data_IF_588888540974
#
_entry.id   IF_588888540974
#
_cell.length_a   1.000
_cell.length_b   1.000
_cell.length_c   1.000
_cell.angle_alpha   90.00
_cell.angle_beta   90.00
_cell.angle_gamma   90.00
#
_symmetry.space_group_name_H-M   'P 1'
#
loop_
_entity.id
_entity.type
_entity.pdbx_description
1 polymer ?
#
# COMPACT_ATOMS: atom_id res chain seq x y z
N UNK A 1 -52.80 -27.10 -41.23
CA UNK A 1 -51.50 -26.87 -41.22
C UNK A 1 -50.95 -26.20 -40.01
N UNK A 2 -50.30 -26.67 -38.88
CA UNK A 2 -50.00 -25.45 -38.32
C UNK A 2 -48.35 -25.48 -38.22
N UNK A 3 -47.58 -24.18 -38.30
CA UNK A 3 -46.25 -23.70 -38.29
C UNK A 3 -45.79 -23.80 -36.78
N UNK A 4 -45.08 -24.70 -36.51
CA UNK A 4 -44.10 -25.12 -35.49
C UNK A 4 -43.26 -23.83 -35.29
N UNK A 5 -43.52 -22.92 -33.77
CA UNK A 5 -42.53 -21.70 -33.97
C UNK A 5 -40.90 -22.47 -33.51
N UNK A 6 -39.96 -22.34 -33.76
CA UNK A 6 -38.54 -22.97 -33.56
C UNK A 6 -38.27 -22.04 -31.99
N UNK A 7 -38.24 -22.81 -30.85
CA UNK A 7 -38.11 -21.86 -29.54
C UNK A 7 -36.25 -21.37 -29.90
N UNK A 8 -35.88 -20.06 -29.43
CA UNK A 8 -34.76 -19.78 -29.47
C UNK A 8 -34.29 -20.61 -28.26
N UNK A 9 -32.92 -20.64 -28.74
CA UNK A 9 -32.15 -21.66 -27.66
C UNK A 9 -31.23 -20.14 -26.77
N UNK A 10 -31.64 -19.85 -25.48
CA UNK A 10 -30.57 -19.52 -24.84
C UNK A 10 -29.33 -19.21 -24.88
N UNK A 11 -28.18 -18.10 -25.61
CA UNK A 11 -27.09 -18.49 -25.89
C UNK A 11 -26.06 -17.90 -24.44
N UNK A 12 -25.44 -19.15 -24.13
CA UNK A 12 -24.48 -19.25 -23.12
C UNK A 12 -23.98 -18.21 -22.25
N UNK A 13 -24.13 -18.84 -20.73
CA UNK A 13 -23.79 -18.47 -19.56
C UNK A 13 -22.37 -17.98 -19.75
N UNK A 14 -21.41 -18.82 -20.89
CA UNK A 14 -19.97 -18.56 -20.33
C UNK A 14 -18.92 -17.51 -20.32
N UNK A 15 -19.62 -16.28 -21.29
CA UNK A 15 -19.48 -15.40 -21.01
C UNK A 15 -19.59 -14.29 -20.29
N UNK A 16 -20.55 -14.84 -19.82
CA UNK A 16 -20.73 -13.81 -18.33
C UNK A 16 -19.92 -14.31 -16.71
N UNK A 17 -19.19 -15.57 -17.28
CA UNK A 17 -18.33 -15.98 -15.95
C UNK A 17 -17.14 -15.26 -15.98
N UNK A 18 -16.26 -14.19 -17.45
CA UNK A 18 -14.69 -14.28 -17.24
C UNK A 18 -14.93 -13.01 -17.11
N UNK A 19 -16.37 -11.90 -18.18
CA UNK A 19 -16.41 -10.52 -17.46
C UNK A 19 -16.67 -10.11 -16.03
N UNK A 20 -18.06 -11.35 -15.25
CA UNK A 20 -17.98 -10.85 -13.95
C UNK A 20 -16.57 -10.72 -13.15
N UNK A 21 -16.12 -12.21 -13.04
CA UNK A 21 -14.41 -11.57 -12.21
C UNK A 21 -13.90 -10.81 -12.11
N UNK A 22 -13.44 -10.24 -13.62
CA UNK A 22 -12.51 -9.42 -13.78
C UNK A 22 -13.07 -7.84 -13.65
N UNK A 23 -14.20 -7.75 -13.21
CA UNK A 23 -14.97 -6.48 -12.50
C UNK A 23 -15.10 -6.79 -11.05
N UNK A 24 -14.88 -7.53 -10.47
CA UNK A 24 -14.60 -7.73 -8.88
C UNK A 24 -13.98 -6.70 -8.04
N UNK A 25 -14.55 -5.89 -7.24
CA UNK A 25 -14.04 -4.93 -6.28
C UNK A 25 -11.97 -5.71 -5.88
N UNK A 26 -12.45 -7.01 -5.65
CA UNK A 26 -11.31 -7.35 -4.80
C UNK A 26 -10.10 -7.89 -5.77
N UNK A 27 -10.30 -8.32 -7.25
CA UNK A 27 -9.23 -8.21 -7.98
C UNK A 27 -8.96 -6.73 -8.67
N UNK A 28 -9.42 -5.71 -8.96
CA UNK A 28 -9.01 -4.83 -9.52
C UNK A 28 -7.94 -4.25 -7.98
N UNK A 29 -8.40 -3.94 -6.98
CA UNK A 29 -7.60 -3.74 -5.96
C UNK A 29 -6.47 -4.72 -5.81
N UNK A 30 -6.27 -5.32 -6.47
CA UNK A 30 -5.49 -6.66 -6.39
C UNK A 30 -4.27 -6.44 -7.66
N UNK A 31 -4.81 -6.08 -8.69
CA UNK A 31 -4.57 -5.84 -9.67
C UNK A 31 -3.79 -4.11 -9.18
N UNK A 32 -4.68 -3.20 -9.35
CA UNK A 32 -3.98 -1.84 -8.93
C UNK A 32 -2.94 -1.86 -8.04
N UNK A 33 -2.80 -2.70 -6.84
CA UNK A 33 -1.61 -2.93 -5.99
C UNK A 33 -0.53 -3.28 -6.35
N UNK A 34 -0.62 -4.18 -7.73
CA UNK A 34 0.91 -4.89 -8.31
C UNK A 34 1.36 -3.84 -9.18
N UNK A 35 0.37 -2.74 -10.06
CA UNK A 35 0.61 -1.60 -10.99
C UNK A 35 1.34 -0.78 -9.69
N UNK A 36 0.79 -0.46 -8.82
CA UNK A 36 1.34 0.39 -8.07
C UNK A 36 2.76 0.19 -7.41
N UNK A 37 2.80 -0.78 -7.35
CA UNK A 37 4.38 -1.69 -7.00
C UNK A 37 5.55 -1.31 -7.85
N UNK A 38 4.88 -2.16 -9.15
CA UNK A 38 5.37 -1.98 -10.32
C UNK A 38 6.08 -0.55 -10.92
N UNK A 39 5.18 0.17 -10.35
CA UNK A 39 5.26 2.17 -11.19
C UNK A 39 6.26 2.42 -9.51
N UNK A 40 6.12 2.53 -8.97
CA UNK A 40 7.10 2.77 -7.70
C UNK A 40 8.33 2.18 -7.97
N UNK A 41 8.73 1.01 -7.97
CA UNK A 41 9.85 0.36 -8.17
C UNK A 41 10.43 1.06 -9.53
N UNK A 42 10.26 1.15 -10.59
CA UNK A 42 10.38 2.07 -11.53
C UNK A 42 10.65 3.25 -11.45
N UNK A 43 10.27 3.87 -10.68
CA UNK A 43 10.52 5.69 -10.36
C UNK A 43 11.80 5.88 -9.42
N UNK A 44 11.80 4.48 -8.35
CA UNK A 44 12.52 5.19 -7.30
C UNK A 44 13.68 3.38 -7.71
N UNK A 45 14.21 2.73 -8.83
CA UNK A 45 15.13 2.22 -8.54
C UNK A 45 16.34 2.10 -8.44
N UNK A 46 16.57 3.85 -8.74
CA UNK A 46 18.06 3.73 -7.78
C UNK A 46 18.37 4.27 -6.68
N UNK A 47 17.57 4.04 -5.64
CA UNK A 47 17.78 3.82 -4.12
C UNK A 47 17.22 3.01 -3.67
N UNK A 48 16.97 1.91 -4.73
CA UNK A 48 16.75 0.30 -4.18
C UNK A 48 16.09 0.74 -3.02
N UNK A 49 14.82 1.24 -2.90
CA UNK A 49 14.08 1.04 -2.08
C UNK A 49 12.46 1.00 -2.39
N UNK A 50 12.17 -0.33 -1.58
CA UNK A 50 11.00 -1.15 -1.54
C UNK A 50 9.23 0.42 -1.19
N UNK A 51 8.27 0.11 -1.66
CA UNK A 51 7.15 1.08 -0.59
C UNK A 51 6.79 0.89 0.54
N UNK A 52 7.19 -0.26 0.87
CA UNK A 52 6.89 -0.57 2.49
C UNK A 52 8.34 0.40 3.04
N UNK A 53 9.37 0.04 3.09
CA UNK A 53 10.59 0.59 3.21
C UNK A 53 10.51 2.51 3.19
N UNK A 54 9.74 2.89 2.48
CA UNK A 54 9.46 4.37 2.13
C UNK A 54 8.75 4.73 2.73
N UNK A 55 7.00 3.35 3.45
CA UNK A 55 6.15 4.24 4.01
C UNK A 55 6.68 4.44 5.10
N UNK A 56 7.80 3.38 6.15
CA UNK A 56 8.37 3.30 7.14
C UNK A 56 8.93 4.42 7.46
N UNK A 57 9.51 4.83 6.60
CA UNK A 57 11.02 5.82 6.57
C UNK A 57 9.99 7.27 6.93
N UNK A 58 8.73 7.35 5.98
CA UNK A 58 8.14 8.41 5.98
C UNK A 58 7.32 8.83 7.22
N UNK A 59 6.74 7.46 7.87
CA UNK A 59 6.23 7.68 9.00
C UNK A 59 7.34 8.16 10.53
N UNK A 60 8.48 7.91 10.35
CA UNK A 60 9.08 8.08 11.71
C UNK A 60 9.99 9.28 11.38
N UNK A 61 10.06 9.85 10.23
CA UNK A 61 10.31 11.00 9.70
C UNK A 61 9.17 11.88 10.05
N UNK A 62 8.08 12.04 9.72
CA UNK A 62 6.76 12.97 9.84
C UNK A 62 6.20 12.46 11.43
N UNK A 63 6.48 11.60 12.01
CA UNK A 63 5.45 11.33 13.72
C UNK A 63 7.17 11.02 14.80
N UNK A 64 8.44 11.17 14.32
CA UNK A 64 9.19 11.15 15.12
C UNK A 64 9.36 9.63 15.81
N UNK A 65 10.48 9.38 16.62
CA UNK A 65 10.55 7.94 16.88
C UNK A 65 9.71 7.24 17.65
N UNK A 66 9.35 6.11 17.51
CA UNK A 66 8.27 5.23 18.02
C UNK A 66 8.32 4.12 18.09
N UNK A 67 8.19 2.77 19.46
CA UNK A 67 7.94 1.67 19.45
C UNK A 67 7.33 0.82 18.11
N UNK A 68 7.85 -0.67 18.18
CA UNK A 68 7.79 -0.89 16.96
C UNK A 68 5.99 -1.45 16.26
N UNK A 69 5.37 -1.59 17.75
CA UNK A 69 3.79 -1.77 17.34
C UNK A 69 3.47 -0.74 16.62
N UNK A 70 3.82 0.24 17.43
CA UNK A 70 3.18 1.20 16.77
C UNK A 70 3.50 1.94 15.38
N UNK A 71 4.67 1.73 15.11
CA UNK A 71 4.87 2.35 13.53
C UNK A 71 4.10 0.93 13.20
N UNK A 72 3.86 -0.07 13.46
CA UNK A 72 3.08 -1.03 12.62
C UNK A 72 1.44 -0.70 12.41
N UNK A 73 1.22 0.21 13.34
CA UNK A 73 -0.38 0.50 13.64
C UNK A 73 0.10 1.76 12.61
N UNK A 74 0.72 2.51 12.30
CA UNK A 74 0.74 3.86 11.48
C UNK A 74 1.17 2.98 9.78
N UNK A 75 1.93 2.63 9.76
CA UNK A 75 2.04 1.67 8.53
C UNK A 75 1.16 1.19 7.84
N UNK A 76 0.23 0.49 9.00
CA UNK A 76 -0.20 -0.95 8.47
C UNK A 76 -0.24 -1.84 8.28
N UNK A 77 0.96 -2.29 8.34
CA UNK A 77 1.90 -3.42 8.36
C UNK A 77 1.48 -4.34 9.32
N UNK A 78 1.70 -5.38 9.33
CA UNK A 78 1.03 -6.72 10.50
C UNK A 78 2.93 -7.12 11.38
N UNK A 79 2.80 -7.92 11.99
CA UNK A 79 3.67 -8.01 12.81
C UNK A 79 5.27 -7.98 12.42
N UNK A 80 4.89 -9.32 11.68
CA UNK A 80 5.59 -10.03 10.72
C UNK A 80 6.71 -9.63 9.27
N UNK A 81 5.63 -8.50 8.85
CA UNK A 81 5.97 -7.77 7.60
C UNK A 81 6.82 -6.36 8.24
N UNK A 82 5.85 -5.82 9.32
CA UNK A 82 7.43 -4.76 9.78
C UNK A 82 8.52 -5.17 10.52
N UNK A 83 8.51 -6.43 10.99
CA UNK A 83 10.14 -6.98 11.05
C UNK A 83 11.05 -6.75 10.06
N UNK A 84 10.49 -7.82 8.85
CA UNK A 84 11.11 -7.98 7.78
C UNK A 84 11.93 -6.90 7.50
N UNK A 85 10.90 -5.19 6.93
CA UNK A 85 10.99 -4.41 6.75
C UNK A 85 11.95 -3.54 7.52
N UNK A 86 12.05 -3.73 8.53
CA UNK A 86 13.21 -2.80 9.90
C UNK A 86 14.13 -3.64 10.22
N UNK A 87 14.63 -4.89 10.04
CA UNK A 87 15.94 -5.63 9.47
C UNK A 87 16.33 -5.26 8.47
N UNK A 88 15.81 -5.06 7.08
CA UNK A 88 16.71 -4.08 6.21
C UNK A 88 17.09 -2.86 6.32
N UNK A 89 16.40 -2.26 6.88
CA UNK A 89 16.43 -0.93 6.88
C UNK A 89 17.53 -0.24 7.99
N UNK A 90 17.48 -1.38 8.89
CA UNK A 90 18.80 -1.49 10.04
C UNK A 90 20.24 -2.11 9.17
N UNK A 91 20.16 -2.48 8.78
CA UNK A 91 21.05 -3.45 7.63
C UNK A 91 21.81 -2.26 7.01
N UNK A 92 21.08 -1.63 6.20
CA UNK A 92 21.51 -0.11 5.36
C UNK A 92 21.35 0.81 6.63
N UNK A 93 21.57 0.59 7.62
CA UNK A 93 22.03 2.14 8.16
C UNK A 93 20.90 2.60 8.60
N UNK A 94 19.39 2.99 7.92
CA UNK A 94 18.74 3.81 7.49
C UNK A 94 17.97 4.08 9.10
N UNK A 95 17.74 3.14 9.85
CA UNK A 95 16.97 3.28 10.90
C UNK A 95 17.73 2.65 11.97
N UNK A 96 17.47 2.93 13.14
CA UNK A 96 18.19 2.53 14.65
C UNK A 96 16.82 1.54 15.47
N UNK A 97 17.08 0.57 16.07
CA UNK A 97 16.34 -0.40 17.02
C UNK A 97 17.06 -0.40 18.39
N UNK A 98 16.36 0.29 19.53
CA UNK A 98 17.04 0.80 20.67
C UNK A 98 16.20 -0.04 22.15
N UNK A 99 16.69 -0.59 22.92
CA UNK A 99 15.16 -1.05 23.55
C UNK A 99 14.79 0.28 24.39
N UNK A 100 13.46 0.07 24.66
CA UNK A 100 12.59 1.27 25.15
C UNK A 100 13.60 1.66 27.01
N UNK A 101 13.53 2.94 27.50
CA UNK A 101 13.97 3.13 28.73
C UNK A 101 12.70 2.37 29.64
N UNK A 102 11.08 2.70 29.03
CA UNK A 102 9.84 2.37 29.81
C UNK A 102 9.62 0.99 29.89
N UNK A 103 10.13 0.35 29.14
CA UNK A 103 9.38 -1.15 28.59
C UNK A 103 10.59 -2.38 27.75
N UNK A 104 11.80 -2.30 28.74
CA UNK A 104 12.62 -3.36 27.93
C UNK A 104 12.18 -4.45 26.74
N UNK A 105 11.04 -4.48 26.95
CA UNK A 105 10.86 -5.51 25.86
C UNK A 105 10.39 -4.78 24.53
N UNK A 106 9.97 -3.68 24.72
CA UNK A 106 9.70 -2.69 23.28
C UNK A 106 10.76 -1.98 22.85
N UNK A 107 10.49 -2.30 21.78
CA UNK A 107 12.34 -1.62 20.92
C UNK A 107 11.53 -0.60 19.82
N UNK A 108 12.31 0.71 20.61
CA UNK A 108 12.26 2.26 19.98
C UNK A 108 12.41 2.15 18.59
N UNK A 109 12.06 2.31 17.52
CA UNK A 109 12.69 3.08 16.33
C UNK A 109 12.93 4.49 15.72
N UNK A 110 13.77 4.77 15.59
CA UNK A 110 14.45 5.98 14.98
C UNK A 110 14.70 6.04 13.83
N UNK A 111 14.53 7.03 12.78
CA UNK A 111 15.47 7.03 11.76
C UNK A 111 16.40 7.59 11.81
N UNK A 112 17.75 7.16 11.23
CA UNK A 112 18.96 7.83 11.20
C UNK A 112 19.15 9.33 10.64
N UNK A 113 20.07 9.98 10.17
CA UNK A 113 20.35 10.96 9.48
C UNK A 113 20.83 10.28 8.11
N UNK A 114 21.41 9.31 8.07
CA UNK A 114 21.48 8.77 6.49
C UNK A 114 20.03 8.44 5.61
N UNK A 115 19.09 7.73 6.73
CA UNK A 115 17.52 7.94 6.42
C UNK A 115 16.76 8.96 6.44
N UNK A 116 16.69 10.68 6.99
CA UNK A 116 16.68 11.07 6.51
C UNK A 116 16.80 11.71 5.04
N UNK A 117 18.43 11.65 5.09
CA UNK A 117 18.78 12.14 3.78
C UNK A 117 18.20 10.87 2.34
N UNK A 118 18.32 9.80 2.64
CA UNK A 118 17.44 9.04 1.32
C UNK A 118 15.90 8.94 1.20
N UNK A 119 15.24 9.52 2.31
CA UNK A 119 13.87 9.72 1.96
C UNK A 119 13.36 11.39 1.24
N UNK A 120 14.76 12.48 1.57
CA UNK A 120 14.42 13.36 0.97
C UNK A 120 14.80 13.20 -0.74
N UNK A 121 15.82 12.43 -1.12
CA UNK A 121 16.28 12.34 -2.20
C UNK A 121 15.34 11.48 -3.10
N UNK A 122 14.77 10.19 -2.35
CA UNK A 122 14.01 9.47 -3.09
C UNK A 122 12.64 9.93 -3.14
N UNK A 123 12.15 11.19 -2.42
CA UNK A 123 10.32 12.18 -2.59
C UNK A 123 10.70 12.64 -3.54
N UNK A 124 11.41 13.03 -4.59
CA UNK A 124 10.74 13.44 -5.71
C UNK A 124 10.32 12.40 -6.72
N UNK A 125 10.80 11.21 -6.87
CA UNK A 125 10.68 10.20 -7.61
C UNK A 125 9.46 9.44 -7.26
N UNK A 126 9.16 9.47 -5.83
CA UNK A 126 8.12 8.75 -5.08
C UNK A 126 7.25 9.66 -5.32
N UNK A 127 6.81 10.92 -5.23
CA UNK A 127 5.76 11.73 -6.10
C UNK A 127 5.45 11.59 -7.34
N UNK A 128 6.56 11.09 -8.50
CA UNK A 128 6.25 11.02 -10.08
C UNK A 128 5.75 9.17 -10.06
N UNK A 129 5.94 9.16 -9.35
CA UNK A 129 5.37 7.18 -9.04
C UNK A 129 3.83 7.57 -8.80
N UNK A 130 3.69 8.18 -7.79
CA UNK A 130 2.14 8.68 -7.53
C UNK A 130 1.43 9.70 -8.82
N UNK A 131 1.78 10.62 -9.30
CA UNK A 131 1.17 10.94 -10.30
C UNK A 131 1.25 10.05 -11.85
N UNK A 132 2.14 9.09 -12.58
CA UNK A 132 2.21 8.13 -13.46
C UNK A 132 0.94 6.82 -12.93
N UNK A 133 1.12 6.82 -11.35
CA UNK A 133 -0.21 5.90 -11.42
C UNK A 133 -1.70 6.06 -11.34
N UNK A 134 -1.75 7.70 -11.12
CA UNK A 134 -2.92 8.32 -11.24
C UNK A 134 -2.98 8.61 -12.99
N UNK A 135 -2.34 8.47 -13.69
CA UNK A 135 -2.47 9.18 -14.84
C UNK A 135 -3.29 9.41 -16.21
N UNK A 136 -3.98 7.60 -15.76
CA UNK A 136 -5.31 7.71 -16.42
C UNK A 136 -6.60 8.63 -16.03
N UNK A 137 -6.55 8.96 -15.03
CA UNK A 137 -7.45 9.88 -14.66
C UNK A 137 -7.53 11.45 -14.53
N UNK A 138 -8.60 11.87 -14.89
CA UNK A 138 -8.57 13.77 -14.57
C UNK A 138 -8.72 13.92 -13.29
N UNK A 139 -8.28 15.31 -12.78
CA UNK A 139 -8.13 16.10 -11.31
C UNK A 139 -9.49 15.21 -10.71
N UNK A 140 -10.40 15.39 -11.32
CA UNK A 140 -12.48 15.28 -10.75
C UNK A 140 -12.01 13.66 -10.21
N UNK A 141 -11.71 12.58 -11.10
CA UNK A 141 -11.93 11.51 -10.88
C UNK A 141 -10.37 11.15 -9.74
N UNK A 142 -9.08 11.33 -9.64
CA UNK A 142 -8.12 11.54 -8.83
C UNK A 142 -8.74 11.48 -7.61
N UNK A 143 -9.42 12.66 -7.36
CA UNK A 143 -10.10 13.64 -6.19
C UNK A 143 -10.99 12.48 -5.75
N UNK A 144 -11.79 12.03 -6.30
CA UNK A 144 -12.91 11.25 -6.19
C UNK A 144 -12.29 9.50 -5.94
N UNK A 145 -11.62 9.37 -6.59
CA UNK A 145 -10.85 8.06 -5.84
C UNK A 145 -10.23 8.23 -5.05
N UNK A 146 -9.89 9.36 -4.54
CA UNK A 146 -8.69 9.17 -3.25
C UNK A 146 -9.91 9.04 -1.65
N UNK A 147 -10.80 9.64 -2.25
CA UNK A 147 -12.21 9.75 -1.15
C UNK A 147 -12.50 8.78 -1.06
N UNK A 148 -13.02 8.17 -2.22
CA UNK A 148 -13.36 6.49 -1.72
C UNK A 148 -12.38 5.26 -1.64
N UNK A 149 -11.49 5.13 -1.63
CA UNK A 149 -10.46 4.75 -1.27
C UNK A 149 -9.99 5.32 0.13
N UNK A 150 -10.23 6.24 1.02
CA UNK A 150 -10.12 6.38 2.05
C UNK A 150 -11.58 6.02 2.75
N UNK A 151 -12.45 6.56 2.20
CA UNK A 151 -13.94 6.04 2.84
C UNK A 151 -13.83 4.50 3.58
N UNK A 152 -13.61 3.50 1.83
CA UNK A 152 -13.56 2.02 2.42
C UNK A 152 -12.40 1.65 3.29
N UNK A 153 -11.42 2.28 3.34
CA UNK A 153 -9.81 1.92 4.25
C UNK A 153 -10.51 2.11 5.31
N UNK A 154 -11.27 3.31 6.23
CA UNK A 154 -11.91 3.63 7.30
C UNK A 154 -12.66 3.06 7.72
N UNK A 155 -13.83 2.83 6.67
CA UNK A 155 -14.96 1.61 7.59
C UNK A 155 -14.61 0.42 7.49
N UNK A 156 -13.51 -0.23 6.40
CA UNK A 156 -13.06 -1.61 7.07
C UNK A 156 -11.82 -1.73 7.71
N UNK A 157 -11.48 -0.69 8.46
CA UNK A 157 -9.96 -1.12 9.19
C UNK A 157 -10.05 -2.10 10.36
N UNK A 158 -11.30 -2.18 11.12
CA UNK A 158 -11.18 -3.04 11.90
C UNK A 158 -11.28 -5.23 11.34
N UNK A 159 -11.41 -4.87 9.79
CA UNK A 159 -11.28 -5.88 9.22
C UNK A 159 -9.75 -7.10 8.92
N UNK A 160 -8.97 -5.67 8.89
CA UNK A 160 -7.68 -5.79 8.37
C UNK A 160 -6.80 -6.58 10.02
N UNK A 161 -5.54 -7.41 9.13
CA UNK A 161 -4.88 -7.67 10.05
C UNK A 161 -3.53 -6.95 11.09
N UNK A 162 -4.01 -5.84 10.27
CA UNK A 162 -2.92 -4.67 11.05
C UNK A 162 -3.91 -3.33 10.67
N UNK A 163 -5.00 -3.48 11.58
CA UNK A 163 -5.62 -1.98 11.70
C UNK A 163 -4.95 -0.73 11.51
N UNK A 164 -4.48 0.48 11.09
CA UNK A 164 -4.06 1.36 10.76
C UNK A 164 -4.51 2.28 12.12
N UNK A 165 -3.65 2.71 13.08
CA UNK A 165 -3.96 3.46 14.60
C UNK A 165 -3.02 4.73 13.75
N UNK A 166 -3.57 6.05 13.86
CA UNK A 166 -2.92 7.49 13.75
C UNK A 166 -2.32 7.26 15.46
N UNK A 167 -1.18 8.29 15.31
CA UNK A 167 -0.27 8.39 16.52
C UNK A 167 -0.90 9.31 17.66
#
# INVERSE_FOLDING_TARGET
>A
MAKLKQADEPKSDEAAGEDSFLAMPGHLLRRRHQIGVAVFLDECRAFDLTPLQFSVLSALDGFGPMDQARLGGVTALDRTTIIVVLTKLEERGLVTRVPSKKDKRAKIVAITEAGRRTLADVLPSALEAQKRMLGPLNGREQAQLLTLLRKMAEGNNSLSRAPHKLP
#
